data_IF_152946168047
#
_entry.id   IF_152946168047
#
_cell.length_a   1.000
_cell.length_b   1.000
_cell.length_c   1.000
_cell.angle_alpha   90.00
_cell.angle_beta   90.00
_cell.angle_gamma   90.00
#
_symmetry.space_group_name_H-M   'P 1'
#
loop_
_entity.id
_entity.type
_entity.pdbx_description
1 polymer ?
#
# COMPACT_ATOMS: atom_id res chain seq x y z
N UNK A 1 77.89 -13.97 7.28
CA UNK A 1 77.78 -12.91 6.67
C UNK A 1 76.10 -12.28 5.68
N UNK A 2 75.11 -12.78 6.57
CA UNK A 2 73.74 -13.00 5.86
C UNK A 2 73.22 -11.59 5.25
N UNK A 3 72.52 -11.44 4.31
CA UNK A 3 72.08 -10.34 3.65
C UNK A 3 70.43 -10.17 4.18
N UNK A 4 70.46 -9.38 5.19
CA UNK A 4 69.06 -8.46 5.37
C UNK A 4 68.26 -8.07 4.51
N UNK A 5 67.35 -9.06 4.11
CA UNK A 5 66.14 -8.33 2.76
C UNK A 5 65.40 -6.41 3.14
N UNK A 6 65.49 -5.87 1.82
CA UNK A 6 64.90 -4.47 1.83
C UNK A 6 63.63 -4.48 2.62
N UNK A 7 63.33 -3.89 3.23
CA UNK A 7 62.01 -3.77 4.22
C UNK A 7 61.18 -3.24 3.07
N UNK A 8 59.67 -4.19 3.32
CA UNK A 8 59.00 -3.73 2.19
C UNK A 8 58.67 -2.18 2.12
N UNK A 9 58.50 -1.55 1.53
CA UNK A 9 57.63 0.08 1.26
C UNK A 9 56.53 0.36 1.61
N UNK A 10 56.20 0.38 2.47
CA UNK A 10 54.65 0.37 3.22
C UNK A 10 54.36 1.81 2.13
N UNK A 11 53.38 1.11 1.31
CA UNK A 11 53.08 2.44 0.53
C UNK A 11 52.63 3.08 0.99
N UNK A 12 53.08 3.87 0.95
CA UNK A 12 52.72 6.00 1.20
C UNK A 12 51.02 6.30 0.97
N UNK A 13 50.53 5.61 1.28
CA UNK A 13 48.98 5.75 1.02
C UNK A 13 48.65 7.17 1.62
N UNK A 14 48.21 8.04 0.66
CA UNK A 14 47.98 9.71 1.08
C UNK A 14 46.92 9.61 2.64
N UNK A 15 47.65 10.10 3.90
CA UNK A 15 47.31 9.43 5.46
C UNK A 15 45.59 10.59 5.68
N UNK A 16 45.76 11.47 4.44
CA UNK A 16 43.93 11.93 4.50
C UNK A 16 43.90 12.31 3.06
N UNK A 17 42.33 12.36 2.56
CA UNK A 17 41.97 13.06 1.63
C UNK A 17 42.36 13.88 1.42
N UNK A 18 42.19 14.80 0.04
CA UNK A 18 42.75 16.28 -0.01
C UNK A 18 41.39 16.97 0.08
N UNK A 19 41.43 18.27 -0.08
CA UNK A 19 40.21 19.19 -0.12
C UNK A 19 39.04 18.75 -0.96
N UNK A 20 39.93 18.39 -2.60
CA UNK A 20 38.77 18.27 -3.33
C UNK A 20 38.22 16.90 -3.41
N UNK A 21 38.64 15.89 -2.92
CA UNK A 21 38.27 14.63 -2.56
C UNK A 21 36.63 14.54 -1.68
N UNK A 22 37.05 15.25 -0.51
CA UNK A 22 36.31 15.42 0.65
C UNK A 22 34.86 16.26 0.02
N UNK A 23 34.80 17.16 -0.97
CA UNK A 23 33.59 17.64 -1.38
C UNK A 23 33.20 16.92 -3.01
N UNK A 24 34.27 15.83 -3.28
CA UNK A 24 33.59 14.86 -3.72
C UNK A 24 33.03 13.80 -3.37
N UNK A 25 33.36 13.63 -2.26
CA UNK A 25 32.84 12.02 -1.25
C UNK A 25 31.57 13.01 -1.02
N UNK A 26 31.16 14.32 -0.13
CA UNK A 26 30.18 14.93 0.01
C UNK A 26 28.59 15.07 -1.23
N UNK A 27 29.43 15.37 -2.59
CA UNK A 27 28.44 15.66 -3.50
C UNK A 27 27.97 14.44 -3.86
N UNK A 28 28.76 13.21 -3.99
CA UNK A 28 28.51 11.82 -4.38
C UNK A 28 27.19 11.68 -3.75
N UNK A 29 27.72 11.39 -2.18
CA UNK A 29 26.36 11.40 -0.58
C UNK A 29 25.24 12.09 -1.26
N UNK A 30 25.27 13.34 -1.72
CA UNK A 30 24.00 14.26 -1.84
C UNK A 30 23.08 13.76 -3.35
N UNK A 31 24.43 13.24 -4.10
CA UNK A 31 23.22 12.74 -4.98
C UNK A 31 22.28 11.19 -5.14
N UNK A 32 23.26 10.33 -4.38
CA UNK A 32 22.91 9.06 -3.58
C UNK A 32 21.18 9.50 -2.61
N UNK A 33 21.18 10.53 -2.11
CA UNK A 33 20.72 10.71 -1.14
C UNK A 33 18.96 11.17 -1.93
N UNK A 34 19.30 12.15 -3.28
CA UNK A 34 18.45 12.74 -4.34
C UNK A 34 18.18 11.59 -5.13
N UNK A 35 19.03 10.80 -5.25
CA UNK A 35 18.22 9.44 -6.45
C UNK A 35 17.26 8.74 -5.36
N UNK A 36 17.32 8.20 -3.85
CA UNK A 36 16.51 7.32 -3.04
C UNK A 36 15.28 8.35 -2.74
N UNK A 37 15.20 9.86 -2.52
CA UNK A 37 14.31 10.22 -2.30
C UNK A 37 13.61 10.39 -3.36
N UNK A 38 14.16 10.39 -4.90
CA UNK A 38 13.15 10.81 -6.27
C UNK A 38 12.80 9.75 -6.09
N UNK A 39 13.46 8.45 -5.83
CA UNK A 39 13.30 7.09 -6.33
C UNK A 39 11.90 6.57 -5.45
N UNK A 40 11.56 7.11 -4.09
CA UNK A 40 10.33 7.27 -3.24
C UNK A 40 9.13 7.49 -3.95
N UNK A 41 9.20 9.07 -4.08
CA UNK A 41 8.43 9.93 -4.67
C UNK A 41 8.14 9.60 -5.96
N UNK A 42 8.71 8.81 -6.47
CA UNK A 42 8.22 8.48 -7.83
C UNK A 42 7.35 7.22 -7.80
N UNK A 43 7.74 6.02 -6.88
CA UNK A 43 6.73 4.89 -6.86
C UNK A 43 5.78 5.70 -6.35
N UNK A 44 5.60 6.68 -4.92
CA UNK A 44 4.13 6.91 -4.24
C UNK A 44 3.31 7.42 -5.39
N UNK A 45 4.25 8.41 -6.51
CA UNK A 45 2.94 8.95 -7.69
C UNK A 45 2.66 7.64 -8.64
N UNK A 46 3.66 6.49 -9.01
CA UNK A 46 3.43 5.47 -9.45
C UNK A 46 2.19 4.89 -9.31
N UNK A 47 2.50 4.44 -8.15
CA UNK A 47 1.04 3.82 -7.52
C UNK A 47 -0.05 4.45 -7.29
N UNK A 48 -0.07 6.09 -6.83
CA UNK A 48 -1.43 6.44 -7.14
C UNK A 48 -2.02 6.90 -8.93
N UNK A 49 -1.09 6.96 -9.75
CA UNK A 49 -1.43 7.22 -11.09
C UNK A 49 -2.31 5.75 -11.38
N UNK A 50 -2.05 4.85 -11.17
CA UNK A 50 -2.35 3.04 -11.24
C UNK A 50 -3.57 3.07 -11.23
N UNK A 51 -3.84 3.37 -9.87
CA UNK A 51 -5.40 3.43 -9.02
C UNK A 51 -6.05 4.64 -9.99
N UNK A 52 -5.68 5.44 -10.02
CA UNK A 52 -6.56 6.67 -10.89
C UNK A 52 -7.01 6.04 -12.55
N UNK A 53 -6.06 5.59 -12.38
CA UNK A 53 -6.40 4.28 -14.42
C UNK A 53 -7.40 3.40 -13.89
N UNK A 54 -7.18 2.83 -13.19
CA UNK A 54 -8.69 2.36 -12.30
C UNK A 54 -9.95 2.69 -12.09
N UNK A 55 -10.01 3.94 -11.62
CA UNK A 55 -11.17 4.71 -11.60
C UNK A 55 -11.53 5.41 -13.10
N UNK A 56 -11.05 5.92 -13.29
CA UNK A 56 -11.44 6.16 -15.15
C UNK A 56 -12.31 5.34 -16.00
N UNK A 57 -12.09 3.83 -15.59
CA UNK A 57 -12.74 3.34 -16.41
C UNK A 57 -14.51 3.32 -16.12
N UNK A 58 -14.50 3.70 -15.07
CA UNK A 58 -16.14 3.66 -14.49
C UNK A 58 -16.88 5.06 -14.58
N UNK A 59 -16.40 5.60 -15.89
CA UNK A 59 -17.05 6.51 -16.33
C UNK A 59 -17.90 5.91 -17.58
N UNK A 60 -18.86 5.37 -17.69
CA UNK A 60 -19.56 4.54 -18.45
C UNK A 60 -20.14 5.85 -18.70
N UNK A 61 -20.44 6.03 -20.51
CA UNK A 61 -21.29 6.77 -21.18
C UNK A 61 -22.60 6.72 -20.45
N UNK A 62 -23.31 7.80 -20.66
CA UNK A 62 -24.88 8.07 -20.08
C UNK A 62 -25.67 7.12 -20.98
N UNK A 63 -25.70 5.57 -20.91
CA UNK A 63 -26.66 5.10 -21.80
C UNK A 63 -28.10 5.58 -20.98
N UNK A 64 -28.75 6.42 -21.88
CA UNK A 64 -30.20 6.58 -21.28
C UNK A 64 -30.69 4.82 -21.66
N UNK A 65 -31.58 4.75 -20.66
CA UNK A 65 -32.63 3.78 -20.79
C UNK A 65 -32.39 2.29 -20.02
N UNK A 66 -33.20 2.37 -19.47
CA UNK A 66 -34.02 1.24 -18.78
C UNK A 66 -33.15 0.12 -17.64
N UNK A 67 -33.35 0.35 -15.90
CA UNK A 67 -33.11 -0.20 -15.47
C UNK A 67 -32.89 0.53 -13.76
N UNK A 68 -34.54 0.80 -14.11
CA UNK A 68 -34.70 1.32 -12.37
C UNK A 68 -34.75 -0.03 -11.53
N UNK A 69 -33.80 -0.15 -10.43
CA UNK A 69 -33.91 -1.29 -10.24
C UNK A 69 -33.15 -0.34 -8.75
N UNK A 70 -33.58 -1.21 -7.62
CA UNK A 70 -34.05 0.29 -6.55
C UNK A 70 -32.35 0.72 -6.07
N UNK A 71 -32.59 1.71 -5.85
CA UNK A 71 -31.91 2.14 -4.55
C UNK A 71 -32.47 2.22 -3.78
N UNK A 72 -32.36 1.30 -2.80
CA UNK A 72 -32.74 0.88 -1.42
C UNK A 72 -32.45 2.04 -0.63
N UNK A 73 -33.07 2.77 -0.87
CA UNK A 73 -33.33 4.42 -0.41
C UNK A 73 -34.71 4.55 0.48
N UNK A 74 -34.56 3.25 1.58
CA UNK A 74 -35.75 3.13 2.46
C UNK A 74 -35.21 4.34 3.45
N UNK A 75 -34.49 5.07 3.14
CA UNK A 75 -34.01 5.90 4.41
C UNK A 75 -33.29 5.16 5.10
N UNK A 76 -33.05 4.39 5.64
CA UNK A 76 -32.65 3.12 6.72
C UNK A 76 -30.78 3.25 6.57
N UNK A 77 -30.17 3.09 5.26
CA UNK A 77 -29.00 2.90 5.39
C UNK A 77 -28.67 4.09 4.12
N UNK A 78 -27.17 5.11 4.17
CA UNK A 78 -26.67 5.76 3.17
C UNK A 78 -26.25 5.31 2.32
N UNK A 79 -26.38 5.97 1.12
CA UNK A 79 -26.00 5.07 -0.09
C UNK A 79 -24.61 5.00 -0.47
N UNK A 80 -23.71 5.51 0.32
CA UNK A 80 -22.18 5.56 0.65
C UNK A 80 -22.13 3.68 0.79
N UNK A 81 -22.85 2.91 2.14
CA UNK A 81 -23.05 2.34 2.91
C UNK A 81 -23.12 1.16 1.81
N UNK A 82 -24.35 1.46 1.04
CA UNK A 82 -24.50 0.29 -0.02
C UNK A 82 -23.87 -0.10 -0.91
N UNK A 83 -22.91 1.10 -1.28
CA UNK A 83 -22.04 1.26 -2.61
C UNK A 83 -20.76 0.58 -1.83
N UNK A 84 -20.07 0.22 -0.40
CA UNK A 84 -19.53 -0.48 0.12
C UNK A 84 -19.58 -1.49 0.27
N UNK A 85 -21.00 -1.99 1.21
CA UNK A 85 -21.57 -3.91 0.45
C UNK A 85 -21.50 -4.13 -0.76
N UNK A 86 -22.03 -3.26 -1.85
CA UNK A 86 -21.91 -4.23 -3.11
C UNK A 86 -21.07 -4.50 -3.44
N UNK A 87 -19.40 -3.36 -3.12
CA UNK A 87 -18.41 -4.02 -4.10
C UNK A 87 -17.69 -4.60 -3.56
N UNK A 88 -17.45 -4.67 -1.68
CA UNK A 88 -17.36 -6.03 -1.17
C UNK A 88 -17.48 -7.02 -1.55
N UNK A 89 -19.07 -7.72 -1.73
CA UNK A 89 -19.67 -8.72 -1.94
C UNK A 89 -19.18 -9.14 -3.77
N UNK A 90 -19.19 -7.97 -4.72
CA UNK A 90 -18.13 -8.20 -5.61
C UNK A 90 -17.54 -8.56 -5.63
N UNK A 91 -16.40 -8.59 -4.52
CA UNK A 91 -14.84 -8.88 -5.08
C UNK A 91 -14.64 -9.96 -4.31
N UNK A 92 -15.39 -10.58 -3.40
CA UNK A 92 -15.47 -11.87 -2.44
C UNK A 92 -16.56 -13.03 -3.33
N UNK A 93 -16.93 -12.47 -4.24
CA UNK A 93 -17.60 -13.91 -4.75
C UNK A 93 -17.19 -13.70 -6.43
N UNK A 94 -17.05 -15.16 -6.58
CA UNK A 94 -16.44 -15.15 -7.73
C UNK A 94 -16.97 -15.72 -8.95
N UNK A 95 -19.03 -16.14 -8.27
CA UNK A 95 -19.57 -16.50 -9.60
C UNK A 95 -20.80 -15.29 -9.65
N UNK A 96 -21.35 -15.32 -10.47
CA UNK A 96 -22.59 -14.94 -11.18
C UNK A 96 -23.82 -14.30 -9.86
N UNK A 97 -23.47 -13.20 -9.18
CA UNK A 97 -24.40 -13.26 -7.99
C UNK A 97 -25.52 -11.99 -8.20
N UNK A 98 -26.40 -11.88 -7.19
CA UNK A 98 -27.47 -10.59 -6.75
C UNK A 98 -27.69 -10.49 -5.59
N UNK A 99 -27.47 -9.79 -5.04
CA UNK A 99 -27.63 -8.80 -3.82
C UNK A 99 -29.32 -8.83 -3.74
N UNK A 100 -29.91 -9.65 -2.44
CA UNK A 100 -31.32 -9.83 -2.25
C UNK A 100 -31.89 -8.94 -1.28
N UNK A 101 -30.94 -8.65 -0.69
CA UNK A 101 -31.76 -7.86 0.82
C UNK A 101 -30.31 -7.23 1.24
N UNK A 102 -30.66 -5.97 1.80
CA UNK A 102 -29.51 -5.78 2.98
C UNK A 102 -29.98 -5.26 4.15
N UNK A 103 -30.26 -6.03 5.34
CA UNK A 103 -30.95 -5.67 6.64
C UNK A 103 -29.60 -4.88 7.28
N UNK A 104 -29.89 -3.53 7.88
CA UNK A 104 -29.30 -3.02 9.18
C UNK A 104 -29.81 -4.23 10.30
N UNK A 105 -28.68 -4.68 10.55
CA UNK A 105 -28.38 -5.21 12.27
C UNK A 105 -28.19 -4.02 13.19
N UNK A 106 -29.04 -4.02 13.78
CA UNK A 106 -29.12 -2.38 14.91
C UNK A 106 -28.03 -2.93 15.80
N UNK A 107 -27.21 -2.23 16.42
CA UNK A 107 -25.57 -2.06 16.29
C UNK A 107 -25.87 -2.46 18.05
N UNK A 108 -26.29 -3.58 18.37
CA UNK A 108 -26.22 -4.15 19.43
C UNK A 108 -24.80 -4.78 19.77
N UNK A 109 -23.96 -4.13 20.45
CA UNK A 109 -22.43 -4.54 20.46
C UNK A 109 -21.81 -5.96 20.51
N UNK A 110 -22.63 -6.91 20.27
CA UNK A 110 -22.67 -8.62 20.59
C UNK A 110 -22.34 -8.68 19.22
N UNK A 111 -22.16 -8.77 17.57
CA UNK A 111 -21.28 -8.98 16.70
C UNK A 111 -19.78 -8.84 17.53
N UNK A 112 -19.47 -7.43 17.99
CA UNK A 112 -17.52 -7.22 18.19
C UNK A 112 -17.55 -8.25 19.25
N UNK A 113 -18.40 -8.47 20.34
CA UNK A 113 -17.80 -9.29 21.35
C UNK A 113 -18.29 -11.07 20.76
N UNK A 114 -19.04 -11.23 19.86
CA UNK A 114 -19.21 -12.36 19.74
C UNK A 114 -17.61 -12.56 18.62
N UNK A 115 -17.56 -12.06 17.72
CA UNK A 115 -16.07 -11.86 17.06
C UNK A 115 -14.59 -12.48 18.23
N UNK A 116 -14.77 -11.30 19.45
CA UNK A 116 -13.77 -12.12 20.31
C UNK A 116 -14.08 -12.83 20.69
N UNK A 117 -14.97 -13.65 21.20
CA UNK A 117 -15.42 -15.01 21.73
C UNK A 117 -14.96 -16.16 20.78
N UNK A 118 -15.24 -16.05 19.29
CA UNK A 118 -14.59 -17.08 18.47
C UNK A 118 -13.02 -16.85 18.65
N UNK A 119 -12.40 -15.81 18.51
CA UNK A 119 -10.96 -15.48 18.60
C UNK A 119 -10.51 -16.47 20.04
N UNK A 120 -11.31 -16.30 21.13
CA UNK A 120 -10.72 -17.26 22.40
C UNK A 120 -10.82 -18.73 22.13
N UNK A 121 -12.07 -18.58 21.37
CA UNK A 121 -12.38 -20.27 21.92
C UNK A 121 -11.91 -21.18 21.11
N UNK A 122 -11.04 -20.77 19.54
CA UNK A 122 -9.86 -21.39 19.48
C UNK A 122 -8.88 -21.63 20.11
N UNK A 123 -8.42 -20.79 21.19
CA UNK A 123 -7.17 -21.30 21.86
C UNK A 123 -7.78 -22.26 22.83
N UNK A 124 -8.40 -23.12 23.03
CA UNK A 124 -8.63 -24.32 24.00
C UNK A 124 -7.37 -24.79 24.45
N UNK A 125 -6.36 -24.14 25.22
CA UNK A 125 -5.36 -24.57 25.92
C UNK A 125 -5.81 -26.03 26.73
N UNK A 126 -5.68 -26.99 26.50
CA UNK A 126 -5.51 -27.91 27.45
C UNK A 126 -5.12 -28.28 28.47
#
# INVERSE_FOLDING_TARGET
MALVPPAPQLATLPEYPSFGDSVAFQFNGLIVVFIALGTIWALMEITGRLFRRGQQTAVLPPTSRLGTSPVANDGRLPGEIVAAIVAAVAAEVERPHRIAAIMPVELTADWAREGRREIFASHKTR
#
